data_IF_096261203840
#
_entry.id   IF_096261203840
#
_cell.length_a   1.000
_cell.length_b   1.000
_cell.length_c   1.000
_cell.angle_alpha   90.00
_cell.angle_beta   90.00
_cell.angle_gamma   90.00
#
_symmetry.space_group_name_H-M   'P 1'
#
loop_
_entity.id
_entity.type
_entity.pdbx_description
1 polymer ?
#
# COMPACT_ATOMS: atom_id res chain seq x y z
N UNK A 1 -11.76 -17.50 -42.56
CA UNK A 1 -10.54 -17.27 -41.64
C UNK A 1 -10.96 -17.50 -40.04
N UNK A 2 -10.88 -18.06 -39.21
CA UNK A 2 -11.06 -18.19 -37.69
C UNK A 2 -9.89 -17.76 -36.93
N UNK A 3 -10.58 -16.58 -35.92
CA UNK A 3 -9.91 -16.18 -35.29
C UNK A 3 -8.97 -16.79 -34.28
N UNK A 4 -8.36 -17.27 -33.45
CA UNK A 4 -7.50 -18.00 -32.42
C UNK A 4 -7.96 -17.97 -31.34
N UNK A 5 -8.73 -18.87 -30.57
CA UNK A 5 -8.87 -18.67 -29.12
C UNK A 5 -7.76 -18.62 -28.38
N UNK A 6 -7.84 -17.65 -27.05
CA UNK A 6 -7.21 -17.46 -26.31
C UNK A 6 -6.60 -19.19 -25.68
N UNK A 7 -5.26 -19.74 -25.23
CA UNK A 7 -5.04 -21.11 -25.04
C UNK A 7 -5.58 -21.60 -24.00
N UNK A 8 -5.70 -22.67 -23.04
CA UNK A 8 -6.64 -22.64 -21.93
C UNK A 8 -5.78 -23.06 -20.87
N UNK A 9 -4.17 -23.42 -21.83
CA UNK A 9 -3.30 -23.45 -20.39
C UNK A 9 -3.32 -22.12 -19.64
N UNK A 10 -3.75 -21.08 -19.77
CA UNK A 10 -3.51 -19.67 -19.09
C UNK A 10 -4.27 -19.68 -18.00
N UNK A 11 -5.32 -20.34 -17.58
CA UNK A 11 -6.53 -20.46 -16.88
C UNK A 11 -6.38 -21.89 -16.31
N UNK A 12 -5.45 -22.65 -16.33
CA UNK A 12 -5.69 -23.70 -15.44
C UNK A 12 -4.00 -23.74 -14.39
N UNK A 13 -3.70 -22.78 -14.67
CA UNK A 13 -2.56 -22.65 -13.90
C UNK A 13 -3.27 -22.14 -12.59
N UNK A 14 -4.01 -21.02 -12.39
CA UNK A 14 -4.71 -20.24 -11.31
C UNK A 14 -5.61 -20.98 -10.45
N UNK A 15 -5.96 -22.22 -10.98
CA UNK A 15 -6.99 -23.58 -10.64
C UNK A 15 -6.59 -24.47 -9.44
N UNK A 16 -5.32 -24.24 -9.60
CA UNK A 16 -4.62 -25.38 -9.13
C UNK A 16 -4.19 -25.05 -7.38
N UNK A 17 -4.22 -23.70 -6.95
CA UNK A 17 -3.58 -23.17 -5.34
C UNK A 17 -4.53 -24.03 -4.87
N UNK A 18 -4.36 -24.77 -3.55
CA UNK A 18 -5.60 -24.69 -2.44
C UNK A 18 -5.52 -23.85 -2.01
N UNK A 19 -6.57 -22.71 -2.10
CA UNK A 19 -6.79 -21.50 -1.25
C UNK A 19 -6.81 -22.21 -0.08
N UNK A 20 -5.71 -21.89 0.81
CA UNK A 20 -5.42 -22.17 2.15
C UNK A 20 -6.50 -20.66 2.86
N UNK A 21 -7.51 -20.58 3.31
CA UNK A 21 -7.76 -20.20 4.01
C UNK A 21 -7.46 -19.58 5.73
N UNK A 22 -6.18 -19.18 5.64
CA UNK A 22 -5.37 -19.06 6.55
C UNK A 22 -5.82 -17.71 6.96
N UNK A 23 -6.54 -17.25 8.18
CA UNK A 23 -7.04 -15.88 8.37
C UNK A 23 -5.53 -14.89 8.97
N UNK A 24 -4.39 -14.65 8.50
CA UNK A 24 -3.28 -14.29 8.99
C UNK A 24 -3.54 -12.65 9.93
N UNK A 25 -3.10 -12.91 10.71
CA UNK A 25 -3.43 -11.23 11.79
C UNK A 25 -1.63 -10.29 10.80
N UNK A 26 -1.93 -8.93 10.41
CA UNK A 26 -0.85 -8.67 9.73
C UNK A 26 -0.82 -7.09 10.26
N UNK A 27 0.42 -6.34 10.21
CA UNK A 27 0.74 -5.37 11.24
C UNK A 27 1.62 -5.20 9.71
N UNK A 28 1.38 -3.95 9.34
CA UNK A 28 1.74 -2.66 8.12
C UNK A 28 3.13 -1.60 9.30
N UNK A 29 3.88 -1.77 8.53
CA UNK A 29 5.10 -0.42 9.41
C UNK A 29 5.03 0.73 8.21
N UNK A 30 4.75 1.74 8.59
CA UNK A 30 4.99 2.85 7.64
C UNK A 30 5.38 4.01 7.90
N UNK A 31 6.41 4.60 7.03
CA UNK A 31 6.78 5.87 7.64
C UNK A 31 5.90 6.95 7.06
N UNK A 32 5.34 7.89 8.05
CA UNK A 32 4.71 9.19 7.88
C UNK A 32 6.32 10.02 7.57
N UNK A 33 5.40 10.83 6.43
CA UNK A 33 6.32 12.13 6.03
C UNK A 33 5.32 12.98 6.30
N UNK A 34 5.83 14.02 7.68
CA UNK A 34 4.92 15.51 7.95
C UNK A 34 5.35 16.38 6.55
N UNK A 35 4.73 16.84 5.43
CA UNK A 35 4.77 17.51 4.61
C UNK A 35 3.60 18.67 5.94
N UNK A 36 4.25 19.72 6.77
CA UNK A 36 3.30 20.50 7.18
C UNK A 36 2.30 21.29 6.69
N UNK A 37 1.10 20.19 6.40
CA UNK A 37 -0.43 20.91 6.23
C UNK A 37 -0.86 21.08 7.90
N UNK A 38 -1.51 21.80 8.17
CA UNK A 38 -2.42 22.41 8.70
C UNK A 38 -3.58 21.00 9.31
N UNK A 39 -3.84 21.40 10.89
CA UNK A 39 -4.98 20.37 11.20
C UNK A 39 -6.31 20.08 9.67
N UNK A 40 -6.84 19.50 9.31
CA UNK A 40 -7.98 18.59 8.78
C UNK A 40 -8.86 18.41 10.00
N UNK A 41 -9.47 19.63 10.34
CA UNK A 41 -10.67 19.77 11.04
C UNK A 41 -11.61 18.81 10.84
N UNK A 42 -12.27 17.37 11.04
CA UNK A 42 -13.21 16.74 10.39
C UNK A 42 -14.49 17.15 11.00
N UNK A 43 -15.56 17.79 10.88
CA UNK A 43 -16.80 18.21 10.48
C UNK A 43 -17.72 17.33 9.31
N UNK A 44 -17.57 15.95 9.75
CA UNK A 44 -18.15 15.59 8.71
C UNK A 44 -19.57 16.05 8.76
N UNK A 45 -20.73 16.97 8.34
CA UNK A 45 -21.42 17.40 8.60
C UNK A 45 -21.48 18.77 8.01
N UNK A 46 -21.77 19.18 6.22
CA UNK A 46 -22.52 20.20 6.05
C UNK A 46 -22.60 19.74 4.81
N UNK A 47 -23.81 20.61 4.14
CA UNK A 47 -23.74 20.22 2.25
C UNK A 47 -23.05 21.21 1.78
N UNK A 48 -21.95 19.81 0.77
CA UNK A 48 -21.25 20.60 -0.24
C UNK A 48 -20.84 22.56 -0.53
N UNK A 49 -20.56 22.71 -0.06
CA UNK A 49 -19.94 24.33 -0.28
C UNK A 49 -18.80 23.85 -1.09
N UNK A 50 -18.81 23.94 -2.34
CA UNK A 50 -17.42 23.58 -3.28
C UNK A 50 -17.02 25.15 -3.00
N UNK A 51 -15.33 24.74 -1.81
CA UNK A 51 -14.59 25.93 -2.43
C UNK A 51 -13.36 25.75 -3.58
N UNK A 52 -14.01 26.82 -3.71
CA UNK A 52 -13.70 26.86 -4.82
C UNK A 52 -12.21 27.58 -4.66
N UNK A 53 -10.77 26.71 -4.56
CA UNK A 53 -9.66 26.92 -4.43
C UNK A 53 -9.11 28.11 -5.56
N UNK A 54 -9.33 29.25 -5.39
CA UNK A 54 -8.96 30.18 -6.01
C UNK A 54 -7.45 30.67 -6.25
N UNK A 55 -6.80 29.59 -6.01
CA UNK A 55 -5.24 29.91 -5.82
C UNK A 55 -4.63 28.53 -6.94
N UNK A 56 -5.17 28.32 -7.59
CA UNK A 56 -4.35 27.37 -9.08
C UNK A 56 -3.90 28.50 -9.36
N UNK A 57 -2.75 29.39 -10.00
CA UNK A 57 -1.73 29.85 -10.70
C UNK A 57 -1.43 29.23 -12.21
N UNK A 58 -1.83 29.36 -13.33
CA UNK A 58 -1.44 28.59 -14.33
C UNK A 58 -0.28 29.89 -14.82
N UNK A 59 0.91 28.86 -15.03
CA UNK A 59 1.86 30.01 -16.06
C UNK A 59 1.66 29.96 -17.05
N UNK A 60 2.41 30.97 -17.98
CA UNK A 60 1.91 31.21 -19.90
C UNK A 60 3.21 29.41 -19.69
N UNK A 61 2.06 28.88 -21.15
CA UNK A 61 2.97 27.69 -21.55
C UNK A 61 2.97 26.58 -20.59
N UNK A 62 2.26 26.41 -19.32
CA UNK A 62 2.05 25.14 -18.29
C UNK A 62 1.31 24.00 -19.44
N UNK A 63 1.51 23.17 -18.60
CA UNK A 63 0.92 22.10 -19.07
C UNK A 63 -0.70 22.15 -18.39
N UNK A 64 -1.60 21.96 -19.04
CA UNK A 64 -2.98 21.79 -17.99
C UNK A 64 -4.50 20.50 -18.72
N UNK A 65 -4.45 19.87 -17.67
CA UNK A 65 -5.66 18.74 -18.43
C UNK A 65 -6.92 19.60 -17.83
N UNK A 66 -8.00 19.38 -18.77
CA UNK A 66 -9.41 19.49 -19.02
C UNK A 66 -10.18 18.39 -18.81
N UNK A 67 -10.94 18.41 -17.92
CA UNK A 67 -11.34 16.98 -17.81
C UNK A 67 -12.29 16.72 -19.02
N UNK A 68 -12.80 17.41 -19.96
CA UNK A 68 -13.78 17.03 -20.81
C UNK A 68 -12.79 16.56 -22.37
N UNK A 69 -11.76 17.43 -22.44
CA UNK A 69 -10.70 17.58 -23.36
C UNK A 69 -9.30 17.00 -23.48
N UNK A 70 -8.73 16.60 -22.42
CA UNK A 70 -7.44 15.85 -22.04
C UNK A 70 -6.56 17.21 -21.59
N UNK A 71 -4.91 16.87 -21.85
CA UNK A 71 -3.99 17.34 -22.09
C UNK A 71 -3.89 18.39 -23.05
N UNK A 72 -3.78 20.19 -22.42
CA UNK A 72 -3.18 20.94 -23.51
C UNK A 72 -2.39 22.15 -23.00
N UNK A 73 -1.78 23.13 -23.57
CA UNK A 73 -1.44 24.11 -22.88
C UNK A 73 -2.13 25.55 -22.63
N UNK A 74 -1.66 25.80 -21.95
CA UNK A 74 -2.21 27.17 -21.37
C UNK A 74 -1.85 28.59 -22.08
N UNK A 75 -2.62 28.92 -22.33
CA UNK A 75 -1.83 30.18 -23.46
C UNK A 75 -2.03 31.94 -23.13
N UNK A 76 -2.63 31.72 -21.52
CA UNK A 76 -2.98 32.97 -20.92
C UNK A 76 -4.94 33.17 -20.91
N UNK A 77 -5.07 34.39 -20.48
CA UNK A 77 -6.52 35.06 -20.52
C UNK A 77 -6.60 35.68 -22.02
N UNK A 78 -7.71 35.46 -22.66
CA UNK A 78 -8.28 35.99 -23.85
C UNK A 78 -9.72 36.33 -23.36
N UNK A 79 -9.79 37.69 -23.75
CA UNK A 79 -11.51 38.73 -23.55
C UNK A 79 -11.84 38.21 -24.78
N UNK A 80 -13.09 37.92 -24.78
CA UNK A 80 -13.83 37.46 -26.11
C UNK A 80 -15.26 38.37 -25.87
N UNK A 81 -14.94 39.05 -26.38
CA UNK A 81 -16.42 39.89 -27.00
C UNK A 81 -17.73 39.17 -28.18
N UNK A 82 -18.84 38.85 -27.33
CA UNK A 82 -19.74 37.91 -27.98
C UNK A 82 -20.66 38.42 -27.50
N UNK A 83 -21.90 39.65 -28.42
CA UNK A 83 -23.30 40.02 -28.19
C UNK A 83 -22.99 41.34 -27.18
N UNK A 84 -21.56 42.42 -27.55
CA UNK A 84 -21.30 43.15 -26.93
C UNK A 84 -20.98 43.38 -25.55
N UNK A 85 -21.07 41.50 -25.25
CA UNK A 85 -20.64 41.48 -23.76
C UNK A 85 -19.19 41.19 -23.62
N UNK A 86 -18.62 41.58 -22.81
CA UNK A 86 -16.76 41.27 -22.92
C UNK A 86 -16.65 40.31 -21.74
N UNK A 87 -16.46 39.30 -21.84
CA UNK A 87 -16.17 37.88 -21.15
C UNK A 87 -14.53 37.58 -21.29
N UNK A 88 -14.05 37.25 -19.95
CA UNK A 88 -12.70 36.90 -20.05
C UNK A 88 -12.70 35.25 -19.86
N UNK A 89 -11.73 34.63 -20.85
CA UNK A 89 -11.07 33.30 -21.00
C UNK A 89 -9.81 32.37 -20.74
N UNK A 90 -9.64 31.64 -20.45
CA UNK A 90 -8.69 30.83 -20.32
C UNK A 90 -8.37 30.03 -21.80
N UNK A 91 -7.39 30.59 -22.61
CA UNK A 91 -7.26 29.84 -23.68
C UNK A 91 -6.16 28.75 -23.16
N UNK A 92 -6.62 27.91 -23.95
CA UNK A 92 -5.50 26.31 -23.84
C UNK A 92 -5.76 25.71 -25.28
N UNK A 93 -4.32 25.36 -25.63
CA UNK A 93 -3.79 25.09 -26.61
C UNK A 93 -3.55 23.55 -26.97
N UNK A 94 -4.41 23.04 -27.93
CA UNK A 94 -4.21 21.49 -28.27
C UNK A 94 -3.57 21.18 -29.62
N UNK A 95 -3.28 19.64 -29.58
CA UNK A 95 -3.03 19.81 -31.14
C UNK A 95 -3.29 20.29 -31.79
N UNK A 96 -2.86 20.10 -33.49
CA UNK A 96 -3.18 20.56 -34.63
C UNK A 96 -3.75 22.05 -33.93
N UNK A 97 -3.15 23.32 -33.75
CA UNK A 97 -3.46 24.26 -33.20
C UNK A 97 -4.86 24.43 -32.85
N UNK A 98 -5.54 23.08 -32.38
CA UNK A 98 -6.92 23.82 -32.09
C UNK A 98 -6.84 24.54 -30.41
N UNK A 99 -8.12 25.77 -30.37
CA UNK A 99 -7.82 26.59 -29.39
C UNK A 99 -9.29 26.36 -28.47
N UNK A 100 -9.01 25.74 -27.14
CA UNK A 100 -10.17 25.78 -26.53
C UNK A 100 -10.16 26.96 -25.38
N UNK A 101 -11.24 27.71 -25.62
CA UNK A 101 -11.43 28.88 -24.36
C UNK A 101 -12.71 28.42 -23.20
N UNK A 102 -11.91 28.71 -22.24
CA UNK A 102 -12.69 27.84 -20.99
C UNK A 102 -13.07 29.06 -19.98
N UNK A 103 -14.42 29.61 -20.32
CA UNK A 103 -14.89 30.64 -19.41
C UNK A 103 -14.45 30.80 -17.15
N UNK A 104 -13.91 31.81 -16.85
CA UNK A 104 -13.15 31.49 -15.74
C UNK A 104 -14.00 31.01 -14.99
N UNK A 105 -15.41 31.52 -14.57
CA UNK A 105 -16.16 30.15 -13.83
C UNK A 105 -16.00 28.71 -13.91
N UNK A 106 -15.40 28.23 -15.09
CA UNK A 106 -15.25 27.29 -15.11
C UNK A 106 -13.59 25.97 -14.85
N UNK A 107 -13.06 27.26 -14.10
CA UNK A 107 -11.61 27.02 -14.03
C UNK A 107 -11.28 26.01 -13.25
N UNK A 108 -12.94 25.29 -12.17
CA UNK A 108 -12.32 24.23 -11.54
C UNK A 108 -12.31 22.90 -12.69
N UNK A 109 -12.97 23.09 -13.88
CA UNK A 109 -12.50 21.64 -14.73
C UNK A 109 -10.78 21.70 -15.52
N UNK A 110 -10.14 22.32 -14.79
CA UNK A 110 -9.05 22.16 -15.04
C UNK A 110 -7.70 22.40 -13.90
N UNK A 111 -6.74 21.47 -14.53
CA UNK A 111 -6.09 21.12 -13.07
C UNK A 111 -4.47 21.04 -14.38
N UNK A 112 -3.54 21.66 -13.24
CA UNK A 112 -2.23 21.54 -13.30
C UNK A 112 -1.38 19.98 -13.73
N UNK A 113 -1.05 19.68 -14.67
CA UNK A 113 -0.52 18.50 -15.15
C UNK A 113 0.80 18.44 -15.00
N UNK A 114 1.48 18.12 -13.77
CA UNK A 114 3.42 18.18 -13.37
C UNK A 114 3.97 16.92 -13.82
N UNK A 115 4.86 17.06 -14.97
CA UNK A 115 5.73 16.15 -15.73
C UNK A 115 6.64 15.56 -14.66
N UNK A 116 6.17 14.27 -14.52
CA UNK A 116 7.25 13.15 -13.34
C UNK A 116 8.42 12.98 -13.90
N UNK A 117 8.65 13.39 -15.37
CA UNK A 117 10.04 12.77 -16.14
C UNK A 117 10.58 13.75 -17.15
N UNK A 118 11.56 13.81 -17.71
CA UNK A 118 12.06 15.04 -18.48
C UNK A 118 11.93 14.27 -19.95
N UNK A 119 11.66 12.85 -19.75
CA UNK A 119 11.23 12.02 -21.06
C UNK A 119 10.92 11.51 -21.47
N UNK A 120 9.56 12.08 -21.38
CA UNK A 120 7.95 11.47 -22.06
C UNK A 120 8.01 12.64 -22.97
N UNK A 121 7.78 12.34 -23.98
CA UNK A 121 7.32 13.34 -24.92
C UNK A 121 5.57 13.51 -25.08
N UNK A 122 5.19 14.65 -24.42
CA UNK A 122 3.98 15.50 -24.03
C UNK A 122 3.21 15.06 -25.56
N UNK A 123 2.49 14.44 -25.98
CA UNK A 123 1.79 14.54 -26.95
C UNK A 123 0.29 15.35 -26.66
N UNK A 124 0.25 16.14 -27.15
CA UNK A 124 -1.36 16.99 -26.60
C UNK A 124 -2.49 15.86 -27.30
N UNK A 125 -3.64 16.89 -26.27
CA UNK A 125 -4.59 15.61 -27.03
C UNK A 125 -5.62 16.67 -28.24
N UNK A 126 -6.64 16.07 -28.98
CA UNK A 126 -6.79 17.01 -29.85
C UNK A 126 -8.45 16.98 -29.41
N UNK A 127 -8.85 18.14 -29.36
CA UNK A 127 -10.33 18.58 -29.21
C UNK A 127 -11.20 17.94 -30.62
N UNK A 128 -10.81 17.90 -31.97
CA UNK A 128 -11.73 16.79 -32.61
C UNK A 128 -11.54 15.36 -32.81
N UNK A 129 -10.89 14.51 -31.69
CA UNK A 129 -11.23 13.37 -31.51
C UNK A 129 -11.27 12.81 -30.33
N UNK A 130 -12.11 11.49 -30.02
CA UNK A 130 -12.35 10.96 -28.97
C UNK A 130 -11.66 9.96 -28.37
N UNK A 131 -10.56 10.23 -28.57
CA UNK A 131 -8.89 9.38 -27.77
C UNK A 131 -9.25 9.94 -26.44
N UNK A 132 -9.20 10.79 -25.82
CA UNK A 132 -9.53 11.47 -24.66
C UNK A 132 -10.35 10.82 -23.89
N UNK A 133 -11.60 10.94 -24.33
CA UNK A 133 -12.60 10.24 -23.89
C UNK A 133 -12.38 8.82 -23.55
N UNK A 134 -12.02 8.21 -24.35
CA UNK A 134 -11.30 6.52 -24.69
C UNK A 134 -10.71 6.08 -23.75
N UNK A 135 -9.69 7.21 -23.32
CA UNK A 135 -8.83 7.03 -22.21
C UNK A 135 -9.09 7.28 -20.73
N UNK A 136 -10.05 7.44 -20.85
CA UNK A 136 -10.90 8.24 -19.74
C UNK A 136 -11.70 7.06 -19.14
N UNK A 137 -12.47 6.76 -19.86
CA UNK A 137 -13.30 5.45 -19.71
C UNK A 137 -12.93 4.34 -19.82
N UNK A 138 -11.35 3.86 -20.18
CA UNK A 138 -10.45 3.09 -19.65
C UNK A 138 -9.75 3.33 -18.33
N UNK A 139 -9.80 4.35 -17.87
CA UNK A 139 -9.03 4.29 -16.73
C UNK A 139 -9.88 4.15 -15.58
N UNK A 140 -11.60 4.60 -15.90
CA UNK A 140 -12.58 4.84 -14.64
C UNK A 140 -12.69 3.19 -14.76
N UNK A 141 -12.93 2.37 -15.81
CA UNK A 141 -13.45 0.96 -15.56
C UNK A 141 -11.73 0.23 -14.84
N UNK A 142 -10.80 0.46 -14.81
CA UNK A 142 -9.51 0.01 -14.47
C UNK A 142 -9.72 0.42 -12.59
N UNK A 143 -10.41 1.61 -12.50
CA UNK A 143 -10.46 2.07 -11.30
C UNK A 143 -11.84 1.41 -10.53
N UNK A 144 -12.84 1.11 -10.94
CA UNK A 144 -14.19 0.01 -11.07
C UNK A 144 -13.27 -1.22 -10.47
N UNK A 145 -12.83 -1.81 -11.32
CA UNK A 145 -12.45 -3.73 -11.27
C UNK A 145 -10.96 -3.37 -10.15
N UNK A 146 -10.12 -2.37 -9.86
CA UNK A 146 -9.77 -2.45 -9.11
C UNK A 146 -10.19 -2.09 -7.44
N UNK A 147 -11.24 -1.58 -7.57
CA UNK A 147 -11.89 -1.22 -6.08
C UNK A 147 -12.74 -2.55 -5.76
N UNK A 148 -13.32 -2.95 -6.79
CA UNK A 148 -14.24 -4.16 -6.83
C UNK A 148 -13.09 -5.47 -6.48
N UNK A 149 -12.32 -5.42 -6.79
CA UNK A 149 -10.90 -6.20 -5.86
C UNK A 149 -10.68 -6.11 -4.59
N UNK A 150 -10.56 -4.81 -4.20
CA UNK A 150 -10.38 -4.41 -2.92
C UNK A 150 -11.36 -4.42 -1.71
N UNK A 151 -12.63 -4.31 -2.33
CA UNK A 151 -13.95 -4.72 -1.62
C UNK A 151 -14.41 -6.12 -1.50
N UNK A 152 -13.84 -7.21 -2.59
CA UNK A 152 -13.76 -8.75 -2.35
C UNK A 152 -13.10 -9.14 -1.50
N UNK A 153 -11.55 -8.62 -1.17
CA UNK A 153 -10.59 -9.47 0.00
C UNK A 153 -11.13 -8.64 0.97
N UNK A 154 -11.34 -7.53 1.06
CA UNK A 154 -12.06 -6.88 2.60
C UNK A 154 -12.92 -8.10 2.72
N UNK A 155 -14.05 -8.00 2.12
CA UNK A 155 -15.12 -8.64 2.29
C UNK A 155 -14.55 -10.14 2.52
N UNK A 156 -13.98 -10.72 1.70
CA UNK A 156 -13.42 -12.31 2.26
C UNK A 156 -12.54 -11.92 3.69
N UNK A 157 -11.86 -10.88 4.09
CA UNK A 157 -11.13 -11.10 5.10
C UNK A 157 -12.24 -10.70 6.39
N UNK A 158 -13.51 -9.89 5.85
CA UNK A 158 -14.42 -9.73 7.65
C UNK A 158 -15.32 -10.84 7.56
N UNK A 159 -15.71 -11.91 7.10
CA UNK A 159 -15.94 -12.88 7.28
C UNK A 159 -15.12 -14.33 7.47
N UNK A 160 -13.73 -13.97 7.60
CA UNK A 160 -12.75 -15.05 7.82
C UNK A 160 -12.37 -14.99 9.42
N UNK A 161 -12.01 -15.93 10.08
CA UNK A 161 -12.14 -16.03 11.52
C UNK A 161 -10.29 -16.36 11.59
N UNK A 162 -9.82 -16.04 12.54
CA UNK A 162 -8.86 -16.15 12.97
C UNK A 162 -8.46 -16.51 14.40
N UNK A 163 -7.96 -17.42 15.20
CA UNK A 163 -7.66 -18.11 15.81
C UNK A 163 -7.37 -16.57 16.92
N UNK A 164 -7.82 -16.41 18.61
CA UNK A 164 -7.79 -15.80 19.31
C UNK A 164 -6.61 -15.98 19.60
N UNK A 165 -5.53 -15.39 19.77
CA UNK A 165 -3.87 -15.29 20.44
C UNK A 165 -4.20 -14.95 21.67
N UNK A 166 -3.80 -16.27 22.58
CA UNK A 166 -3.88 -16.24 24.29
C UNK A 166 -2.22 -15.28 24.65
N UNK A 167 -2.38 -14.49 25.14
CA UNK A 167 -1.04 -13.78 26.12
C UNK A 167 -1.06 -14.59 27.20
N UNK A 168 0.33 -14.93 27.26
CA UNK A 168 0.93 -15.90 28.64
C UNK A 168 1.43 -14.66 29.64
N UNK A 169 0.83 -14.03 30.40
CA UNK A 169 1.16 -12.94 31.40
C UNK A 169 2.26 -13.00 32.04
N UNK A 170 2.61 -14.32 32.21
CA UNK A 170 4.24 -14.14 32.97
C UNK A 170 5.34 -13.65 32.42
N UNK A 171 5.34 -15.13 30.94
CA UNK A 171 6.37 -14.76 29.79
C UNK A 171 6.71 -13.39 29.26
N UNK A 172 5.22 -12.59 28.75
CA UNK A 172 5.01 -11.28 27.91
C UNK A 172 5.84 -10.19 29.64
N UNK A 173 5.37 -10.12 30.50
CA UNK A 173 6.21 -9.50 31.27
C UNK A 173 7.34 -9.48 31.30
N UNK A 174 8.45 -10.80 31.52
CA UNK A 174 9.51 -11.04 31.10
C UNK A 174 10.07 -9.96 29.83
N UNK A 175 9.41 -10.91 29.05
CA UNK A 175 9.94 -10.38 27.36
C UNK A 175 9.82 -8.74 27.91
N UNK A 176 9.04 -8.20 28.45
CA UNK A 176 8.65 -6.51 28.31
C UNK A 176 10.07 -5.78 28.72
N UNK A 177 10.24 -6.32 29.87
CA UNK A 177 11.33 -6.02 30.74
C UNK A 177 12.64 -6.10 30.70
N UNK A 178 13.10 -7.00 29.92
CA UNK A 178 14.26 -6.60 28.83
C UNK A 178 14.62 -5.73 27.62
N UNK A 179 13.47 -4.84 27.87
CA UNK A 179 13.19 -3.77 26.64
C UNK A 179 13.64 -2.74 27.85
N UNK A 180 14.95 -2.09 27.03
CA UNK A 180 16.15 -1.05 27.82
C UNK A 180 15.84 0.23 27.79
N UNK A 181 14.60 0.75 26.79
CA UNK A 181 13.81 2.31 27.00
C UNK A 181 12.44 2.06 27.63
N UNK A 182 12.17 3.24 28.32
CA UNK A 182 11.23 3.77 28.63
C UNK A 182 9.79 3.91 27.32
N UNK A 183 8.89 3.21 27.00
CA UNK A 183 8.15 3.22 26.19
C UNK A 183 7.39 4.63 26.21
N UNK A 184 7.10 5.19 25.00
CA UNK A 184 6.27 6.54 24.89
C UNK A 184 4.65 6.12 24.76
N UNK A 185 3.74 7.24 25.51
CA UNK A 185 2.26 6.79 25.42
C UNK A 185 1.54 6.37 24.06
N UNK A 186 2.00 6.81 23.21
CA UNK A 186 2.05 6.24 21.70
C UNK A 186 2.25 5.03 21.34
N UNK A 187 2.90 4.42 22.11
CA UNK A 187 3.84 3.30 21.70
C UNK A 187 2.77 2.63 22.62
N UNK A 188 2.25 3.00 24.04
CA UNK A 188 1.92 2.17 24.67
C UNK A 188 0.22 2.32 24.24
N UNK A 189 0.06 2.81 23.64
CA UNK A 189 -1.67 3.11 22.79
C UNK A 189 -1.34 1.83 21.57
N UNK A 190 -0.87 2.11 20.77
CA UNK A 190 -0.51 0.84 19.46
C UNK A 190 0.10 -0.57 20.22
N UNK A 191 0.27 -0.81 21.36
CA UNK A 191 0.41 -1.54 21.88
C UNK A 191 -0.53 -2.54 22.35
N UNK A 192 -1.62 -1.84 23.28
CA UNK A 192 -2.83 -1.73 23.70
C UNK A 192 -3.60 -1.98 22.68
N UNK A 193 -3.49 -1.62 21.35
CA UNK A 193 -4.72 -1.44 20.07
C UNK A 193 -3.94 -3.21 19.84
N UNK A 194 -2.85 -3.72 19.69
CA UNK A 194 -2.60 -4.86 18.84
C UNK A 194 -2.35 -5.75 19.42
N UNK A 195 -2.07 -5.58 20.64
CA UNK A 195 -2.71 -7.09 21.93
C UNK A 195 -4.42 -7.20 21.95
N UNK A 196 -5.16 -6.07 21.48
CA UNK A 196 -6.55 -6.39 22.03
C UNK A 196 -6.86 -6.92 20.26
N UNK A 197 -6.54 -6.66 19.55
CA UNK A 197 -6.49 -7.35 18.20
C UNK A 197 -5.84 -8.30 18.00
N UNK A 198 -5.17 -8.81 18.48
CA UNK A 198 -4.28 -10.18 18.68
C UNK A 198 -5.33 -11.08 19.13
N UNK A 199 -6.45 -10.68 20.59
CA UNK A 199 -6.59 -11.27 21.32
C UNK A 199 -8.30 -11.87 20.16
N UNK A 200 -8.60 -11.22 19.74
CA UNK A 200 -10.08 -11.20 18.27
C UNK A 200 -10.26 -12.33 17.85
N UNK A 201 -11.26 -13.03 17.67
CA UNK A 201 -11.38 -14.13 16.44
C UNK A 201 -11.28 -13.82 15.03
N UNK A 202 -10.91 -12.39 15.03
CA UNK A 202 -10.56 -11.94 13.79
C UNK A 202 -9.47 -11.46 13.08
N UNK A 203 -8.99 -11.87 11.85
CA UNK A 203 -8.10 -11.40 11.29
C UNK A 203 -7.81 -9.87 11.23
N UNK A 204 -6.22 -9.80 11.84
CA UNK A 204 -5.92 -8.10 12.34
C UNK A 204 -5.07 -7.37 11.12
N UNK A 205 -5.67 -6.38 10.50
CA UNK A 205 -4.84 -5.54 9.44
C UNK A 205 -4.96 -4.27 9.95
N UNK A 206 -3.73 -3.77 10.36
CA UNK A 206 -3.19 -2.95 11.34
C UNK A 206 -2.00 -1.81 10.57
N UNK A 207 -2.28 -1.06 10.74
CA UNK A 207 -1.28 0.08 10.09
C UNK A 207 -0.64 1.25 11.25
N UNK A 208 0.56 0.29 11.54
CA UNK A 208 1.34 1.12 12.33
C UNK A 208 2.42 2.33 11.49
N UNK A 209 1.98 3.77 11.89
CA UNK A 209 2.72 4.98 11.57
C UNK A 209 3.52 5.14 12.64
N UNK A 210 4.31 6.09 11.80
CA UNK A 210 5.69 6.59 12.85
C UNK A 210 6.95 6.86 12.10
N UNK A 211 7.71 7.70 12.41
CA UNK A 211 8.95 8.19 11.98
C UNK A 211 10.15 6.89 12.57
N UNK A 212 11.07 7.75 11.10
CA UNK A 212 12.47 6.41 11.39
C UNK A 212 12.68 7.15 13.39
N UNK A 213 13.16 5.64 13.90
CA UNK A 213 13.75 5.83 15.20
C UNK A 213 12.62 5.80 16.10
N UNK A 214 10.92 5.68 16.25
CA UNK A 214 10.21 5.76 16.81
C UNK A 214 9.33 4.45 17.61
N UNK A 215 10.56 3.25 17.31
CA UNK A 215 10.38 2.22 17.80
C UNK A 215 9.44 1.21 17.55
N UNK A 216 9.24 1.12 16.37
CA UNK A 216 7.92 0.42 15.49
C UNK A 216 8.41 -0.78 15.45
N UNK A 217 9.69 -0.98 15.31
CA UNK A 217 10.50 -2.44 15.72
C UNK A 217 9.98 -3.11 16.60
N UNK A 218 10.22 -2.44 17.54
CA UNK A 218 9.66 -2.92 19.47
C UNK A 218 8.16 -3.45 19.42
N UNK A 219 7.53 -2.86 19.15
CA UNK A 219 6.25 -2.72 18.61
C UNK A 219 6.05 -4.43 18.11
N UNK A 220 6.41 -4.49 17.04
CA UNK A 220 6.27 -5.89 16.08
C UNK A 220 6.88 -6.63 16.73
N UNK A 221 8.09 -6.63 17.73
CA UNK A 221 8.46 -7.55 18.56
C UNK A 221 8.05 -8.38 19.51
N UNK A 222 6.80 -7.32 19.75
CA UNK A 222 5.94 -7.87 20.96
C UNK A 222 4.83 -8.29 20.76
N UNK A 223 4.05 -7.81 19.58
CA UNK A 223 3.33 -9.19 18.67
C UNK A 223 4.12 -10.29 18.05
N UNK A 224 5.24 -10.31 17.65
CA UNK A 224 5.39 -11.39 17.40
C UNK A 224 5.65 -12.32 18.22
N UNK A 225 6.09 -11.73 19.69
CA UNK A 225 6.27 -13.23 20.71
C UNK A 225 4.93 -13.23 20.78
N UNK A 226 4.24 -12.41 21.76
CA UNK A 226 2.59 -12.65 21.29
C UNK A 226 2.47 -14.33 20.85
N UNK A 227 2.66 -14.06 19.37
CA UNK A 227 2.28 -15.13 18.03
C UNK A 227 3.01 -16.41 18.58
N UNK A 228 4.26 -16.10 18.66
CA UNK A 228 5.03 -17.44 19.35
C UNK A 228 4.70 -18.28 20.52
N UNK A 229 4.29 -17.15 21.20
CA UNK A 229 4.26 -17.97 22.49
C UNK A 229 2.62 -18.80 22.84
N UNK A 230 1.71 -18.37 21.43
CA UNK A 230 0.35 -18.79 21.29
C UNK A 230 0.65 -20.43 20.10
N UNK A 231 1.69 -20.51 19.83
CA UNK A 231 2.50 -21.61 19.15
C UNK A 231 2.15 -21.45 17.70
N UNK A 232 2.27 -20.11 17.27
CA UNK A 232 2.26 -19.44 15.37
C UNK A 232 3.58 -19.33 15.22
N UNK A 233 3.68 -19.46 13.80
CA UNK A 233 4.83 -18.69 13.26
C UNK A 233 4.59 -17.09 12.49
N UNK A 234 5.26 -16.66 12.43
CA UNK A 234 5.82 -15.16 12.33
C UNK A 234 6.29 -15.18 11.29
N UNK A 235 5.99 -14.23 9.87
CA UNK A 235 6.70 -14.16 8.77
C UNK A 235 6.90 -12.29 8.93
N UNK A 236 8.16 -11.93 8.59
CA UNK A 236 8.38 -10.67 8.34
C UNK A 236 9.30 -9.91 7.31
N UNK A 237 8.69 -9.27 6.69
CA UNK A 237 8.87 -8.42 5.45
C UNK A 237 9.47 -7.84 5.24
N UNK A 238 10.60 -7.30 4.94
CA UNK A 238 11.39 -6.26 4.64
C UNK A 238 11.60 -5.58 3.05
N UNK A 239 11.94 -4.64 2.61
CA UNK A 239 11.66 -4.49 1.37
C UNK A 239 13.19 -5.08 0.61
N UNK A 240 14.38 -4.26 1.29
CA UNK A 240 15.60 -4.91 1.29
C UNK A 240 16.51 -5.98 1.64
N UNK A 241 17.34 -6.20 1.22
CA UNK A 241 18.02 -7.47 2.03
C UNK A 241 19.25 -7.16 2.96
N UNK A 242 19.17 -5.28 3.27
CA UNK A 242 19.90 -4.79 4.30
C UNK A 242 18.93 -4.76 5.32
N UNK A 243 17.84 -4.53 5.03
CA UNK A 243 16.83 -4.33 6.32
C UNK A 243 16.57 -5.79 6.75
N UNK A 244 16.22 -6.59 5.78
CA UNK A 244 16.25 -8.01 6.04
C UNK A 244 17.37 -8.39 7.19
N UNK A 245 18.51 -8.26 7.21
CA UNK A 245 20.05 -8.38 8.03
C UNK A 245 19.64 -7.34 9.68
N UNK A 246 19.24 -6.17 8.92
CA UNK A 246 19.25 -5.58 10.14
C UNK A 246 17.92 -5.82 11.51
N UNK A 247 16.48 -6.50 10.83
CA UNK A 247 15.67 -7.14 11.56
C UNK A 247 15.97 -8.52 12.35
N UNK A 248 16.65 -8.96 10.97
CA UNK A 248 17.51 -10.56 11.66
C UNK A 248 18.32 -9.95 13.03
N UNK A 249 19.25 -9.23 13.04
CA UNK A 249 20.25 -9.11 14.07
C UNK A 249 19.32 -8.88 15.27
N UNK A 250 18.37 -7.34 15.21
CA UNK A 250 17.74 -6.96 16.44
C UNK A 250 16.39 -7.91 16.68
N UNK A 251 16.12 -9.12 15.60
CA UNK A 251 15.25 -9.88 16.63
C UNK A 251 16.21 -10.85 17.25
N UNK A 252 17.15 -11.57 16.74
CA UNK A 252 17.89 -12.72 17.29
C UNK A 252 18.14 -11.26 19.10
N UNK A 253 19.07 -10.60 18.75
CA UNK A 253 19.54 -10.22 20.32
C UNK A 253 18.11 -9.75 21.34
N UNK A 254 16.91 -9.88 20.96
CA UNK A 254 16.08 -9.17 21.70
C UNK A 254 15.22 -10.81 22.06
N UNK A 255 15.32 -11.48 21.07
CA UNK A 255 14.41 -12.89 21.83
C UNK A 255 15.27 -13.75 22.47
N UNK A 256 17.12 -13.52 22.06
CA UNK A 256 18.17 -14.62 22.96
C UNK A 256 17.67 -15.69 24.22
N UNK A 257 17.02 -14.82 24.86
CA UNK A 257 16.58 -15.97 26.24
C UNK A 257 15.30 -16.67 26.02
N UNK A 258 14.44 -16.32 25.58
CA UNK A 258 13.69 -17.07 24.70
C UNK A 258 13.32 -18.51 24.34
N UNK A 259 14.41 -18.67 24.07
CA UNK A 259 14.34 -20.29 23.30
C UNK A 259 13.82 -20.16 21.55
N UNK A 260 13.52 -19.16 21.29
CA UNK A 260 12.42 -18.48 20.27
C UNK A 260 14.04 -19.11 18.72
N UNK A 261 13.30 -19.88 17.54
CA UNK A 261 13.62 -20.07 16.72
C UNK A 261 13.84 -19.16 15.83
N UNK A 262 14.68 -18.53 14.89
CA UNK A 262 14.74 -17.28 14.04
C UNK A 262 15.41 -17.44 13.11
N UNK A 263 15.21 -17.13 11.37
CA UNK A 263 15.81 -17.51 10.45
C UNK A 263 15.93 -16.39 9.44
N UNK A 264 16.56 -16.33 8.66
CA UNK A 264 16.68 -15.32 7.67
C UNK A 264 16.67 -15.80 6.03
N UNK A 265 15.64 -15.43 5.54
CA UNK A 265 15.83 -15.91 3.53
C UNK A 265 16.28 -14.40 3.04
N UNK A 266 17.15 -13.89 2.58
CA UNK A 266 17.23 -13.24 1.04
C UNK A 266 18.07 -13.61 -0.25
N UNK A 267 18.19 -13.34 -1.25
CA UNK A 267 19.22 -13.63 -2.09
C UNK A 267 20.29 -13.86 -2.11
N UNK A 268 21.17 -13.74 -1.00
CA UNK A 268 22.62 -13.90 -1.02
C UNK A 268 22.33 -15.71 -0.06
N UNK A 269 21.54 -15.91 0.63
CA UNK A 269 21.59 -17.32 1.31
C UNK A 269 21.82 -18.12 0.09
N UNK A 270 22.56 -19.21 0.50
CA UNK A 270 23.18 -20.44 -0.43
C UNK A 270 21.84 -21.33 -1.10
N UNK A 271 21.97 -21.93 -2.01
CA UNK A 271 20.60 -22.69 -2.57
C UNK A 271 20.57 -23.94 -1.16
N UNK A 272 21.47 -24.39 -0.56
CA UNK A 272 21.24 -25.26 0.80
C UNK A 272 20.49 -24.62 1.73
N UNK A 273 21.28 -23.47 2.08
CA UNK A 273 20.53 -23.07 3.13
C UNK A 273 19.12 -22.29 3.13
N UNK A 274 18.60 -22.27 1.61
CA UNK A 274 16.92 -21.67 1.26
C UNK A 274 16.32 -23.01 1.67
N UNK A 275 16.61 -24.19 0.94
CA UNK A 275 15.93 -25.58 0.79
C UNK A 275 15.98 -26.07 2.51
N UNK A 276 16.52 -25.98 3.17
CA UNK A 276 16.95 -26.06 4.74
C UNK A 276 16.31 -25.13 5.73
N UNK A 277 16.02 -24.37 5.51
CA UNK A 277 15.32 -23.15 6.06
C UNK A 277 13.73 -23.14 5.75
N UNK A 278 13.31 -23.80 4.64
CA UNK A 278 12.07 -23.69 3.76
C UNK A 278 12.17 -24.99 4.15
N UNK A 279 12.40 -25.57 4.34
CA UNK A 279 12.16 -27.51 5.32
C UNK A 279 12.00 -27.06 6.85
N UNK A 280 12.40 -26.30 7.27
CA UNK A 280 12.79 -26.14 8.56
C UNK A 280 11.69 -25.59 9.17
N UNK A 281 11.13 -24.25 8.56
CA UNK A 281 9.67 -23.48 8.55
C UNK A 281 8.79 -24.29 8.23
N UNK A 282 8.51 -25.07 7.01
CA UNK A 282 7.36 -26.14 6.83
C UNK A 282 6.94 -27.03 8.18
N UNK A 283 8.01 -27.54 8.47
CA UNK A 283 8.19 -28.43 9.57
C UNK A 283 8.16 -27.76 11.34
N UNK A 284 7.21 -26.54 11.33
CA UNK A 284 7.52 -25.43 12.48
C UNK A 284 8.79 -25.76 12.94
N UNK A 285 9.63 -26.00 12.86
CA UNK A 285 11.28 -26.31 13.38
C UNK A 285 11.56 -24.39 13.63
N UNK A 286 11.15 -23.50 12.85
CA UNK A 286 11.21 -22.16 12.68
C UNK A 286 10.29 -21.38 12.92
N UNK A 287 9.85 -20.46 14.44
CA UNK A 287 9.04 -19.69 14.82
C UNK A 287 9.00 -18.37 13.79
N UNK A 288 9.94 -17.70 13.96
CA UNK A 288 10.07 -16.15 12.75
C UNK A 288 10.82 -16.46 12.04
N UNK A 289 10.17 -16.11 10.66
CA UNK A 289 11.17 -16.37 9.42
C UNK A 289 11.09 -14.39 8.72
N UNK A 290 12.05 -14.37 8.95
CA UNK A 290 12.88 -12.70 7.94
C UNK A 290 13.12 -12.86 6.73
N UNK A 291 12.54 -12.31 5.71
CA UNK A 291 12.82 -12.03 4.39
C UNK A 291 12.17 -11.10 3.52
N UNK A 292 12.76 -11.03 2.31
CA UNK A 292 11.81 -10.03 1.40
C UNK A 292 10.81 -10.84 0.55
N UNK A 293 9.89 -9.97 -0.26
CA UNK A 293 9.07 -10.17 -0.45
C UNK A 293 9.01 -11.80 -1.96
N UNK A 294 10.37 -11.81 -2.24
CA UNK A 294 10.76 -13.52 -3.08
C UNK A 294 10.20 -14.34 -1.60
N UNK A 295 10.08 -14.37 -0.18
CA UNK A 295 9.50 -15.58 0.20
C UNK A 295 7.61 -15.99 0.00
N UNK A 296 7.39 -15.01 -0.92
CA UNK A 296 6.00 -15.60 -1.34
C UNK A 296 6.27 -16.43 -2.92
N UNK A 297 7.37 -16.36 -3.51
CA UNK A 297 7.33 -17.50 -4.34
C UNK A 297 8.43 -18.56 -3.90
N UNK A 298 8.45 -18.83 -2.94
CA UNK A 298 9.16 -20.16 -2.48
C UNK A 298 8.39 -21.17 -1.85
N UNK A 299 8.62 -22.11 -1.75
CA UNK A 299 7.26 -22.92 -1.68
C UNK A 299 7.46 -22.91 -0.06
N UNK A 300 6.36 -22.13 0.34
CA UNK A 300 6.40 -22.16 2.15
C UNK A 300 5.07 -22.38 2.54
N UNK A 301 4.52 -23.14 3.47
CA UNK A 301 3.70 -23.65 3.82
C UNK A 301 3.27 -22.69 5.07
N UNK A 302 2.11 -21.61 5.13
CA UNK A 302 1.39 -20.98 5.92
C UNK A 302 0.17 -21.59 6.75
N UNK A 303 0.10 -22.75 6.26
CA UNK A 303 -0.88 -23.21 7.50
C UNK A 303 -0.73 -22.89 9.22
N UNK A 304 0.52 -22.81 9.68
CA UNK A 304 0.84 -22.57 10.92
C UNK A 304 1.10 -20.84 11.10
N UNK A 305 1.05 -19.91 10.09
CA UNK A 305 1.22 -18.28 10.39
C UNK A 305 0.25 -18.17 10.92
N UNK A 306 0.42 -17.15 11.81
CA UNK A 306 -0.02 -15.97 12.78
C UNK A 306 -0.03 -14.82 12.33
N UNK A 307 0.98 -14.26 12.34
CA UNK A 307 1.81 -13.17 12.03
C UNK A 307 2.19 -12.85 11.14
N UNK A 308 1.73 -11.68 10.41
CA UNK A 308 2.46 -11.05 9.19
C UNK A 308 3.13 -9.57 9.26
N UNK A 309 4.03 -9.50 9.35
CA UNK A 309 4.76 -8.03 9.80
C UNK A 309 5.31 -7.97 8.04
N UNK A 310 4.44 -6.39 7.99
CA UNK A 310 5.08 -5.79 6.74
C UNK A 310 5.78 -4.35 7.03
N UNK A 311 7.31 -4.68 6.63
CA UNK A 311 7.72 -3.41 7.02
C UNK A 311 8.44 -2.30 5.83
N UNK A 312 8.09 -1.29 5.94
CA UNK A 312 8.28 -0.24 4.56
C UNK A 312 7.46 -0.78 3.23
N UNK A 313 5.81 -0.40 3.57
CA UNK A 313 4.69 -1.35 2.78
C UNK A 313 5.15 -0.45 1.21
N UNK A 314 5.06 1.09 1.64
CA UNK A 314 5.30 1.70 0.15
C UNK A 314 6.25 1.72 -0.58
N UNK A 315 7.37 0.82 -0.13
CA UNK A 315 8.82 0.19 -1.21
C UNK A 315 8.48 -1.08 -2.03
N UNK A 316 6.66 -1.57 -1.89
CA UNK A 316 6.38 -3.13 -2.41
C UNK A 316 5.78 -2.01 -3.54
N UNK A 317 6.20 -2.73 -5.04
CA UNK A 317 5.06 -2.87 -6.03
C UNK A 317 4.14 -3.32 -5.81
N UNK A 318 2.89 -2.35 -6.66
CA UNK A 318 1.29 -2.91 -6.42
C UNK A 318 1.29 -4.85 -6.31
N UNK A 319 2.40 -5.27 -7.62
CA UNK A 319 1.45 -7.02 -7.96
C UNK A 319 2.15 -7.78 -6.18
N UNK A 320 3.05 -6.93 -6.02
CA UNK A 320 3.53 -7.26 -4.68
C UNK A 320 2.60 -7.15 -3.29
N UNK A 321 2.26 -6.27 -3.34
CA UNK A 321 1.37 -5.87 -2.28
C UNK A 321 -0.05 -6.83 -2.59
N UNK A 322 -0.57 -6.84 -3.68
CA UNK A 322 -1.58 -7.99 -4.23
C UNK A 322 -1.03 -9.58 -3.59
N UNK A 323 0.00 -9.97 -3.91
CA UNK A 323 0.23 -11.02 -3.83
C UNK A 323 0.11 -11.48 -1.89
N UNK A 324 0.48 -10.42 -1.09
CA UNK A 324 0.54 -10.15 0.44
C UNK A 324 -0.96 -9.64 1.22
N UNK A 325 -1.39 -9.12 0.21
CA UNK A 325 -2.80 -8.86 1.15
C UNK A 325 -3.75 -10.45 -0.04
N UNK A 326 -3.38 -11.25 -0.23
CA UNK A 326 -4.04 -12.52 -1.24
C UNK A 326 -3.60 -13.78 0.03
N UNK A 327 -2.68 -13.76 0.77
CA UNK A 327 -2.00 -14.86 1.88
C UNK A 327 -2.77 -14.40 3.25
#
# INVERSE_FOLDING_TARGET
RSTPKPSSAASDVYKRQPLYNVSIKTIFLHREYFENDAPINQNINAPTNIRIDTNIHFNFNDYVIHESYGLGVYKGLEVVESKGIKNEYLKISYANNENLYVPLAKTFLISKYHKNSEKIDTTLDSLSNNKWSQKKQRAEKRAYDHAAEILDIESRRLSSHAPALRIDASSYKEFIKEFPYKETNDQLVAIEAIEKDLSLIKPMNRLLCGDVGFGKTEIAMRAAFISVNANKQVVILAPSTVLVSQHFQSFVDRFKKFGITIKSLNRHSSSSEKVKTISDFNNAKVDILIGTHALFTQALDFQNLGLLVVDEEHRFGTKQKDIIKSK
#
